data_IF_117060355066
#
_entry.id   IF_117060355066
#
_cell.length_a   1.000
_cell.length_b   1.000
_cell.length_c   1.000
_cell.angle_alpha   90.00
_cell.angle_beta   90.00
_cell.angle_gamma   90.00
#
_symmetry.space_group_name_H-M   'P 1'
#
loop_
_entity.id
_entity.type
_entity.pdbx_description
1 polymer ?
#
# COMPACT_ATOMS: atom_id res chain seq x y z
N UNK A 1 -8.27 -37.96 -0.50
CA UNK A 1 -6.97 -36.59 -1.47
C UNK A 1 -6.37 -36.04 -0.34
N UNK A 2 -5.09 -36.15 -0.27
CA UNK A 2 -4.17 -35.70 0.54
C UNK A 2 -3.28 -35.47 -0.99
N UNK A 3 -3.32 -33.95 -1.24
CA UNK A 3 -3.18 -33.53 -2.59
C UNK A 3 -2.54 -31.99 -2.14
N UNK A 4 -1.64 -31.51 -2.19
CA UNK A 4 -1.14 -29.97 -1.88
C UNK A 4 -0.94 -29.59 -3.56
N UNK A 5 -1.49 -28.00 -3.07
CA UNK A 5 -1.58 -27.67 -4.69
C UNK A 5 -0.39 -26.28 -4.38
N UNK A 6 0.29 -26.09 -5.92
CA UNK A 6 0.72 -24.55 -5.52
C UNK A 6 0.83 -24.05 -6.97
N UNK A 7 1.16 -22.73 -6.92
CA UNK A 7 1.21 -21.82 -8.06
C UNK A 7 2.40 -21.79 -8.29
N UNK A 8 3.15 -21.94 -9.44
CA UNK A 8 3.74 -21.02 -9.80
C UNK A 8 4.24 -20.13 -10.94
N UNK A 9 4.66 -18.71 -10.50
CA UNK A 9 4.41 -17.28 -11.41
C UNK A 9 5.45 -17.09 -12.26
N UNK A 10 5.53 -17.07 -13.46
CA UNK A 10 6.36 -17.02 -14.70
C UNK A 10 6.47 -15.56 -15.30
N UNK A 11 6.96 -15.39 -15.94
CA UNK A 11 6.50 -13.31 -17.23
C UNK A 11 7.35 -13.77 -18.55
N UNK A 12 6.45 -13.06 -19.41
CA UNK A 12 5.87 -13.41 -20.37
C UNK A 12 6.08 -12.24 -21.26
N UNK A 13 6.45 -11.74 -21.87
CA UNK A 13 6.26 -10.77 -23.29
C UNK A 13 4.88 -10.58 -23.49
N UNK A 14 4.32 -9.58 -23.35
CA UNK A 14 3.02 -9.59 -24.01
C UNK A 14 2.47 -9.37 -25.74
N UNK A 15 3.90 -8.62 -26.70
CA UNK A 15 3.85 -8.58 -27.94
C UNK A 15 4.66 -9.63 -28.12
N UNK A 16 4.37 -11.10 -29.08
CA UNK A 16 4.82 -11.07 -30.08
C UNK A 16 5.90 -10.43 -31.04
N UNK A 17 7.25 -10.76 -30.63
CA UNK A 17 8.69 -10.22 -31.23
C UNK A 17 8.28 -10.39 -32.94
N UNK A 18 7.69 -9.23 -33.79
CA UNK A 18 7.83 -9.80 -34.84
C UNK A 18 9.51 -9.98 -34.92
N UNK A 19 9.93 -11.12 -35.89
CA UNK A 19 11.25 -11.42 -36.31
C UNK A 19 11.82 -9.88 -37.30
N UNK A 20 11.80 -9.00 -36.62
CA UNK A 20 12.82 -7.66 -37.14
C UNK A 20 14.43 -8.08 -36.82
N UNK A 21 15.36 -7.97 -37.64
CA UNK A 21 16.54 -8.13 -37.19
C UNK A 21 16.89 -6.49 -36.88
N UNK A 22 17.57 -6.82 -35.77
CA UNK A 22 17.60 -5.66 -34.81
C UNK A 22 18.15 -6.53 -33.71
N UNK A 23 19.26 -6.92 -33.20
CA UNK A 23 19.99 -7.05 -31.91
C UNK A 23 20.03 -5.73 -31.23
N UNK A 24 18.86 -5.40 -30.22
CA UNK A 24 18.97 -5.39 -29.02
C UNK A 24 18.95 -6.26 -28.64
N UNK A 25 20.08 -6.00 -27.43
CA UNK A 25 20.04 -6.57 -26.13
C UNK A 25 19.33 -6.86 -25.29
N UNK A 26 18.26 -8.23 -25.80
CA UNK A 26 16.86 -8.89 -25.68
C UNK A 26 17.50 -8.86 -24.11
N UNK A 27 17.56 -7.77 -22.83
CA UNK A 27 17.28 -8.04 -21.59
C UNK A 27 16.24 -9.48 -21.79
N UNK A 28 16.54 -10.67 -20.63
CA UNK A 28 15.49 -11.45 -20.32
C UNK A 28 15.08 -10.67 -19.61
N UNK A 29 13.17 -10.70 -19.47
CA UNK A 29 12.14 -10.27 -18.23
C UNK A 29 12.61 -10.93 -17.24
N UNK A 30 13.33 -10.20 -15.97
CA UNK A 30 13.50 -10.49 -14.75
C UNK A 30 12.28 -10.56 -13.98
N UNK A 31 11.60 -11.86 -13.34
CA UNK A 31 10.81 -11.43 -12.26
C UNK A 31 11.65 -11.44 -10.96
N UNK A 32 10.81 -11.22 -10.04
CA UNK A 32 11.88 -11.11 -9.15
C UNK A 32 10.51 -11.15 -7.72
N UNK A 33 10.98 -11.07 -6.34
CA UNK A 33 10.32 -11.98 -5.38
C UNK A 33 10.01 -12.91 -5.11
N UNK A 34 8.65 -13.58 -4.74
CA UNK A 34 8.44 -15.24 -4.49
C UNK A 34 7.60 -15.12 -5.30
N UNK A 35 7.89 -16.13 -6.53
CA UNK A 35 7.14 -16.99 -7.74
C UNK A 35 5.93 -17.78 -6.87
N UNK A 36 6.31 -18.24 -6.26
CA UNK A 36 5.37 -19.27 -5.84
C UNK A 36 4.38 -19.33 -4.56
N UNK A 37 3.23 -19.62 -4.88
CA UNK A 37 2.29 -19.22 -3.93
C UNK A 37 1.95 -20.77 -3.50
N UNK A 38 1.37 -20.91 -2.15
CA UNK A 38 0.51 -22.12 -1.92
C UNK A 38 -1.00 -21.88 -1.44
N UNK A 39 -1.94 -23.06 -1.74
CA UNK A 39 -2.93 -22.52 -1.56
C UNK A 39 -3.38 -22.06 0.07
N UNK A 40 -4.53 -21.51 -0.27
CA UNK A 40 -4.87 -20.67 1.70
C UNK A 40 -6.39 -20.70 1.10
N UNK A 41 -7.37 -21.30 1.92
CA UNK A 41 -8.26 -21.60 2.10
C UNK A 41 -8.76 -19.84 3.08
N UNK A 42 -9.82 -19.59 1.74
CA UNK A 42 -10.48 -18.55 2.39
C UNK A 42 -11.88 -18.47 2.50
N UNK A 43 -12.59 -18.03 3.31
CA UNK A 43 -14.05 -17.81 3.42
C UNK A 43 -14.84 -16.87 2.77
N UNK A 44 -14.18 -16.01 2.54
CA UNK A 44 -14.58 -14.44 1.60
C UNK A 44 -13.44 -13.90 0.18
N UNK A 45 -14.28 -13.45 -0.67
CA UNK A 45 -15.41 -13.38 -0.91
C UNK A 45 -16.24 -14.56 -1.15
N UNK A 46 -15.76 -15.93 -1.81
CA UNK A 46 -16.66 -16.93 -1.67
C UNK A 46 -15.35 -18.27 -1.18
N UNK A 47 -16.20 -18.87 -0.32
CA UNK A 47 -15.55 -20.20 -0.20
C UNK A 47 -14.80 -20.68 -0.99
N UNK A 48 -13.33 -20.58 -0.92
CA UNK A 48 -12.15 -21.47 -2.39
C UNK A 48 -10.87 -21.37 -2.00
N UNK A 49 -10.35 -22.06 -2.48
CA UNK A 49 -8.62 -21.70 -2.59
C UNK A 49 -8.50 -20.90 -3.18
N UNK A 50 -7.13 -19.88 -2.37
CA UNK A 50 -6.87 -18.85 -3.08
C UNK A 50 -5.48 -19.19 -2.72
N UNK A 51 -4.61 -18.60 -4.15
CA UNK A 51 -3.13 -18.39 -4.65
C UNK A 51 -2.70 -17.03 -4.30
N UNK A 52 -2.56 -16.22 -3.11
CA UNK A 52 -1.75 -14.98 -2.99
C UNK A 52 -0.30 -14.98 -3.21
N UNK A 53 0.04 -14.13 -4.40
CA UNK A 53 1.62 -13.35 -4.32
C UNK A 53 1.75 -12.21 -3.95
N UNK A 54 2.38 -11.98 -2.54
CA UNK A 54 2.24 -10.67 -2.43
C UNK A 54 3.25 -9.79 -2.18
N UNK A 55 4.23 -10.44 -2.72
CA UNK A 55 5.50 -10.04 -3.16
C UNK A 55 6.46 -10.73 -4.49
N UNK A 56 5.68 -9.87 -5.95
CA UNK A 56 6.13 -9.99 -7.34
C UNK A 56 6.74 -8.58 -7.97
N UNK A 57 7.71 -8.27 -8.46
CA UNK A 57 8.70 -7.72 -9.05
C UNK A 57 9.33 -7.79 -10.25
N UNK A 58 8.99 -6.56 -11.29
CA UNK A 58 9.43 -6.65 -12.47
C UNK A 58 10.83 -5.42 -12.60
N UNK A 59 12.02 -5.67 -12.86
CA UNK A 59 13.18 -5.17 -13.59
C UNK A 59 13.04 -4.21 -14.43
N UNK A 60 12.52 -4.66 -15.53
CA UNK A 60 12.77 -3.92 -16.93
C UNK A 60 11.30 -3.82 -17.25
N UNK A 61 11.28 -2.31 -17.92
CA UNK A 61 10.16 -1.42 -18.10
C UNK A 61 9.85 -2.26 -19.82
N UNK A 62 8.17 -2.17 -19.42
CA UNK A 62 8.00 -3.24 -20.98
C UNK A 62 6.31 -3.35 -20.37
N UNK A 63 5.97 -4.34 -21.09
CA UNK A 63 4.36 -4.78 -21.74
C UNK A 63 4.48 -6.22 -21.39
N UNK A 64 4.20 -7.04 -20.13
CA UNK A 64 4.23 -8.45 -19.40
C UNK A 64 3.40 -9.17 -19.36
N UNK A 65 2.78 -10.35 -19.73
CA UNK A 65 1.89 -11.26 -19.10
C UNK A 65 2.30 -12.12 -18.06
N UNK A 66 1.71 -12.38 -16.89
CA UNK A 66 2.17 -13.64 -16.11
C UNK A 66 1.56 -14.68 -16.14
N UNK A 67 2.07 -15.38 -16.46
CA UNK A 67 1.79 -17.37 -16.74
C UNK A 67 1.53 -17.91 -15.16
N UNK A 68 0.27 -18.37 -14.82
CA UNK A 68 0.51 -19.19 -13.56
C UNK A 68 0.25 -21.12 -13.70
N UNK A 69 1.18 -21.59 -13.67
CA UNK A 69 1.25 -22.93 -13.82
C UNK A 69 0.67 -23.28 -12.03
N UNK A 70 -0.30 -24.07 -12.53
CA UNK A 70 -0.73 -25.20 -11.19
C UNK A 70 0.27 -26.48 -11.56
N UNK A 71 0.86 -26.85 -10.03
CA UNK A 71 0.96 -27.98 -9.61
C UNK A 71 0.29 -28.61 -8.44
N UNK A 72 0.44 -30.14 -8.61
CA UNK A 72 -0.10 -30.96 -7.45
C UNK A 72 0.86 -31.85 -7.18
N UNK A 73 1.25 -31.96 -5.69
CA UNK A 73 1.79 -32.82 -5.17
C UNK A 73 1.03 -33.56 -4.58
N UNK A 74 1.04 -35.08 -5.09
CA UNK A 74 0.01 -36.37 -4.60
C UNK A 74 0.94 -36.71 -3.57
N UNK A 75 0.50 -36.78 -2.23
CA UNK A 75 1.15 -37.66 -1.15
C UNK A 75 0.90 -39.08 -1.22
N UNK A 76 -0.11 -39.84 -1.78
CA UNK A 76 -0.55 -40.92 -2.20
C UNK A 76 -0.43 -41.32 -3.52
N UNK A 77 0.56 -42.96 -3.57
CA UNK A 77 0.28 -43.14 -4.95
C UNK A 77 -1.23 -43.87 -5.30
N UNK A 78 -2.49 -43.53 -5.02
CA UNK A 78 -3.78 -44.01 -5.01
C UNK A 78 -4.18 -42.91 -5.78
N UNK A 79 -3.25 -41.77 -4.90
CA UNK A 79 -4.61 -40.32 -5.43
C UNK A 79 -4.02 -40.01 -6.61
N UNK A 80 -3.03 -40.55 -7.67
CA UNK A 80 -2.26 -40.52 -8.72
C UNK A 80 -3.21 -41.02 -9.70
N UNK A 81 -3.09 -39.86 -11.02
CA UNK A 81 -3.71 -40.21 -12.48
C UNK A 81 -3.49 -41.71 -12.38
N UNK A 82 -4.93 -42.25 -12.68
CA UNK A 82 -4.63 -43.54 -13.57
C UNK A 82 -4.36 -43.44 -14.63
N UNK A 83 -3.13 -43.67 -15.13
CA UNK A 83 -2.89 -43.78 -16.70
C UNK A 83 -3.48 -44.99 -17.21
N UNK A 84 -4.00 -44.45 -18.64
CA UNK A 84 -4.84 -46.11 -18.86
C UNK A 84 -3.70 -46.87 -19.75
N UNK A 85 -2.62 -46.25 -20.27
CA UNK A 85 -1.44 -46.70 -20.53
C UNK A 85 -0.21 -46.73 -19.25
N UNK A 86 -0.65 -48.72 -18.83
CA UNK A 86 0.72 -48.77 -17.50
C UNK A 86 2.00 -48.62 -17.24
N UNK A 87 2.79 -47.45 -18.77
CA UNK A 87 3.76 -46.68 -18.33
C UNK A 87 3.46 -45.46 -17.40
N UNK A 88 3.79 -46.15 -16.28
CA UNK A 88 4.23 -45.14 -14.95
C UNK A 88 5.38 -44.62 -16.11
N UNK A 89 5.53 -42.94 -15.81
CA UNK A 89 6.18 -42.42 -16.08
C UNK A 89 7.39 -42.39 -14.86
N UNK A 90 8.43 -42.57 -15.57
CA UNK A 90 10.20 -42.60 -14.45
C UNK A 90 10.18 -41.34 -14.53
N UNK A 91 9.20 -40.49 -13.88
CA UNK A 91 9.39 -39.48 -13.61
C UNK A 91 9.87 -39.24 -12.56
N UNK A 92 11.10 -38.84 -11.59
CA UNK A 92 11.22 -38.46 -10.39
C UNK A 92 10.59 -37.50 -9.40
N UNK A 93 10.04 -36.70 -10.77
CA UNK A 93 8.74 -35.35 -10.17
C UNK A 93 7.73 -35.80 -9.31
N UNK A 94 7.91 -35.43 -8.30
CA UNK A 94 6.90 -35.38 -6.95
C UNK A 94 5.76 -34.76 -7.14
N UNK A 95 5.78 -34.13 -8.40
CA UNK A 95 4.56 -33.41 -8.36
C UNK A 95 4.22 -33.00 -10.05
N UNK A 96 2.88 -32.73 -10.33
CA UNK A 96 2.43 -33.15 -11.50
C UNK A 96 1.71 -31.40 -11.80
N UNK A 97 2.16 -31.03 -13.58
CA UNK A 97 1.03 -30.12 -13.89
C UNK A 97 0.03 -30.21 -14.28
N UNK A 98 -0.92 -29.18 -14.15
CA UNK A 98 -2.47 -29.75 -13.74
C UNK A 98 -2.96 -28.28 -15.08
N UNK A 99 -2.37 -27.33 -15.21
CA UNK A 99 -3.07 -26.31 -15.86
C UNK A 99 -1.88 -25.27 -16.20
N UNK A 100 -2.25 -24.58 -16.74
CA UNK A 100 -1.88 -22.28 -16.75
C UNK A 100 -3.02 -21.84 -17.08
N UNK A 101 -2.73 -20.85 -16.66
CA UNK A 101 -3.73 -19.32 -17.05
C UNK A 101 -2.85 -18.33 -17.09
N UNK A 102 -3.58 -17.51 -18.23
CA UNK A 102 -2.34 -16.28 -18.24
C UNK A 102 -3.11 -14.92 -17.47
N UNK A 103 -2.18 -13.79 -17.23
CA UNK A 103 -2.67 -12.57 -16.76
C UNK A 103 -3.57 -11.74 -18.32
N UNK A 104 -4.05 -11.22 -17.63
CA UNK A 104 -3.87 -9.88 -19.11
C UNK A 104 -3.12 -8.66 -18.85
N UNK A 105 -2.40 -8.41 -19.93
CA UNK A 105 -1.66 -7.77 -19.94
C UNK A 105 -0.94 -6.20 -19.23
N UNK A 106 -0.31 -6.39 -18.46
CA UNK A 106 0.24 -5.06 -17.37
C UNK A 106 1.70 -4.31 -18.17
N UNK A 107 1.72 -2.84 -17.74
CA UNK A 107 2.83 -2.46 -18.13
C UNK A 107 3.34 -2.02 -17.04
N UNK A 108 4.83 -2.43 -17.13
CA UNK A 108 5.93 -1.97 -16.01
C UNK A 108 6.55 -0.46 -16.35
N UNK A 109 6.41 0.29 -15.53
CA UNK A 109 7.22 1.32 -16.17
C UNK A 109 8.32 1.74 -15.23
N UNK A 110 9.44 2.35 -15.97
CA UNK A 110 10.41 3.25 -15.01
C UNK A 110 9.98 4.57 -14.11
N UNK A 111 11.14 4.43 -13.26
CA UNK A 111 10.50 5.07 -12.07
C UNK A 111 10.00 6.40 -12.56
N UNK A 112 10.96 6.99 -13.48
CA UNK A 112 9.97 8.32 -13.82
C UNK A 112 8.54 8.45 -14.42
N UNK A 113 8.19 7.42 -14.92
CA UNK A 113 6.86 7.10 -15.79
C UNK A 113 5.99 6.70 -14.92
N UNK A 114 5.94 5.97 -13.61
CA UNK A 114 5.49 5.41 -12.68
C UNK A 114 4.38 6.17 -12.02
N UNK A 115 2.88 6.26 -12.48
CA UNK A 115 1.77 7.21 -12.31
C UNK A 115 1.69 6.71 -10.56
N UNK A 116 2.83 6.40 -10.04
CA UNK A 116 2.40 5.46 -8.68
C UNK A 116 1.23 4.41 -7.72
N UNK A 117 0.94 4.26 -7.18
CA UNK A 117 0.49 2.93 -6.30
C UNK A 117 -0.97 3.36 -6.18
N UNK A 118 -2.02 2.75 -6.90
CA UNK A 118 -2.83 2.84 -6.26
C UNK A 118 -3.34 2.16 -4.80
N UNK A 119 -4.36 2.82 -4.42
CA UNK A 119 -5.23 2.03 -3.11
C UNK A 119 -5.47 0.74 -3.17
N UNK A 120 -5.30 -0.41 -1.90
CA UNK A 120 -5.32 -1.22 -2.48
C UNK A 120 -6.77 -1.55 -2.55
N UNK A 121 -7.28 -2.51 -3.38
CA UNK A 121 -8.76 -3.02 -3.81
C UNK A 121 -9.64 -3.57 -2.49
N UNK A 122 -10.82 -3.52 -2.47
CA UNK A 122 -11.85 -4.60 -2.02
C UNK A 122 -11.44 -5.86 -1.15
N UNK A 123 -11.02 -6.77 -2.68
CA UNK A 123 -10.38 -7.87 -2.22
C UNK A 123 -9.21 -7.85 -1.67
N UNK A 124 -8.02 -7.11 -1.69
CA UNK A 124 -6.79 -7.17 -1.14
C UNK A 124 -6.53 -6.67 0.40
N UNK A 125 -7.76 -5.98 1.14
CA UNK A 125 -8.49 -5.62 2.20
C UNK A 125 -8.99 -6.89 2.75
N UNK A 126 -9.93 -7.58 2.28
CA UNK A 126 -10.54 -8.68 2.33
C UNK A 126 -9.64 -10.10 3.14
N UNK A 127 -8.68 -9.92 1.73
CA UNK A 127 -7.56 -11.41 2.45
C UNK A 127 -6.76 -10.60 3.36
N UNK A 128 -6.29 -9.83 3.50
CA UNK A 128 -5.84 -9.00 5.16
C UNK A 128 -6.54 -9.15 6.24
N UNK A 129 -7.65 -8.40 6.36
CA UNK A 129 -8.47 -9.21 7.13
C UNK A 129 -8.68 -10.98 7.50
N UNK A 130 -8.25 -11.41 6.76
CA UNK A 130 -8.49 -13.06 6.80
C UNK A 130 -7.15 -13.47 7.49
N UNK A 131 -6.42 -12.56 7.85
CA UNK A 131 -4.69 -13.32 7.97
C UNK A 131 -3.46 -13.04 6.99
N UNK A 132 -3.60 -13.39 5.90
CA UNK A 132 -2.89 -13.20 4.52
C UNK A 132 -2.01 -11.72 5.04
N UNK A 133 -0.48 -11.93 5.11
CA UNK A 133 0.48 -11.19 4.68
C UNK A 133 0.55 -10.49 3.47
N UNK A 134 -0.36 -8.98 3.41
CA UNK A 134 -0.55 -8.67 2.19
C UNK A 134 -0.62 -7.20 2.94
N UNK A 135 0.49 -6.94 2.15
CA UNK A 135 0.53 -4.74 2.33
C UNK A 135 -0.66 -4.04 1.68
N UNK A 136 -1.31 -3.20 2.42
CA UNK A 136 -2.47 -2.57 2.35
C UNK A 136 -2.17 -1.23 2.11
N UNK A 137 -2.60 -0.51 1.47
CA UNK A 137 -2.22 1.17 1.08
C UNK A 137 -4.08 1.81 1.06
N UNK A 138 -4.19 2.46 2.09
CA UNK A 138 -5.52 3.09 2.51
C UNK A 138 -5.27 4.75 1.33
N UNK A 139 -6.31 4.78 0.68
CA UNK A 139 -6.13 6.24 0.00
C UNK A 139 -6.42 7.91 1.19
N UNK A 140 -5.38 8.26 1.05
CA UNK A 140 -5.07 9.62 2.09
C UNK A 140 -5.69 11.18 1.31
N UNK A 141 -5.80 10.70 0.31
CA UNK A 141 -6.78 12.38 -0.24
C UNK A 141 -7.57 12.61 -0.47
N UNK A 142 -8.89 11.55 0.36
CA UNK A 142 -9.86 11.88 0.82
C UNK A 142 -10.37 12.88 2.41
N UNK A 143 -8.90 13.04 2.88
CA UNK A 143 -9.30 14.41 3.84
C UNK A 143 -9.57 15.60 3.25
N UNK A 144 -10.78 15.74 2.81
CA UNK A 144 -11.39 16.45 2.52
C UNK A 144 -11.70 17.34 3.78
N UNK A 145 -10.90 18.57 3.97
CA UNK A 145 -11.25 19.36 5.02
C UNK A 145 -12.73 19.89 5.14
N UNK A 146 -13.46 19.63 5.71
CA UNK A 146 -14.72 20.47 6.07
C UNK A 146 -14.27 21.47 6.44
N UNK A 147 -14.48 22.61 5.69
CA UNK A 147 -13.87 24.13 5.57
C UNK A 147 -15.78 24.00 6.70
N UNK A 148 -16.13 23.97 7.81
CA UNK A 148 -17.37 24.38 8.29
C UNK A 148 -16.79 25.75 8.31
N UNK A 149 -17.82 26.90 7.37
CA UNK A 149 -17.88 28.54 7.71
C UNK A 149 -19.05 28.38 9.12
N UNK A 150 -18.40 29.27 10.18
CA UNK A 150 -19.62 28.94 11.43
C UNK A 150 -18.55 29.21 12.33
N UNK A 151 -18.01 30.34 12.98
CA UNK A 151 -18.13 30.44 14.45
C UNK A 151 -16.97 31.30 14.70
N UNK A 152 -17.25 32.81 14.22
CA UNK A 152 -17.01 33.81 14.43
C UNK A 152 -17.80 34.17 15.96
N UNK A 153 -17.72 34.24 17.20
CA UNK A 153 -18.08 34.23 18.63
C UNK A 153 -17.59 34.41 19.58
N UNK A 154 -16.05 34.68 19.25
CA UNK A 154 -15.26 34.96 20.48
C UNK A 154 -14.97 36.34 20.32
N UNK A 155 -15.14 37.05 19.55
CA UNK A 155 -14.86 38.56 19.70
C UNK A 155 -15.34 39.95 20.94
N UNK A 156 -16.49 39.12 21.32
CA UNK A 156 -17.69 39.93 21.69
C UNK A 156 -17.66 39.97 23.40
N UNK A 157 -16.76 38.95 23.75
CA UNK A 157 -17.04 39.09 25.46
C UNK A 157 -15.85 40.23 25.73
N UNK A 158 -15.09 40.24 25.06
CA UNK A 158 -13.70 41.24 25.96
C UNK A 158 -14.42 42.66 25.81
N UNK A 159 -15.18 43.69 25.01
CA UNK A 159 -15.66 44.53 24.90
C UNK A 159 -16.39 45.01 25.68
N UNK A 160 -17.59 44.44 26.13
CA UNK A 160 -18.72 44.54 27.28
C UNK A 160 -17.87 44.53 28.44
N UNK A 161 -16.94 44.00 28.81
CA UNK A 161 -16.04 44.20 30.22
C UNK A 161 -14.90 45.43 30.45
N UNK A 162 -14.76 45.56 28.83
CA UNK A 162 -13.75 46.74 28.91
C UNK A 162 -14.39 47.70 29.15
N UNK A 163 -16.00 47.98 28.76
CA UNK A 163 -16.21 49.37 28.81
C UNK A 163 -17.03 49.32 30.48
N UNK A 164 -17.05 48.13 31.24
CA UNK A 164 -17.51 48.15 32.54
C UNK A 164 -16.41 48.56 33.11
N UNK A 165 -15.06 47.74 33.39
CA UNK A 165 -13.83 48.53 34.01
C UNK A 165 -13.87 49.85 33.68
N UNK A 166 -13.88 50.83 32.66
CA UNK A 166 -13.56 51.44 32.22
C UNK A 166 -14.41 53.11 33.08
N UNK A 167 -16.06 52.22 33.46
CA UNK A 167 -16.99 53.23 34.72
C UNK A 167 -16.86 52.92 36.13
N UNK A 168 -15.88 51.87 35.99
CA UNK A 168 -15.57 51.83 37.80
C UNK A 168 -13.94 52.31 38.14
N UNK A 169 -13.45 53.16 37.45
CA UNK A 169 -12.14 53.64 37.70
C UNK A 169 -11.72 54.93 37.64
N UNK A 170 -13.17 55.98 37.69
CA UNK A 170 -12.95 57.41 37.57
C UNK A 170 -13.11 57.74 38.88
N UNK A 171 -12.07 57.57 39.82
CA UNK A 171 -11.51 58.90 40.51
C UNK A 171 -11.37 59.93 40.43
N UNK A 172 -11.91 60.91 41.42
CA UNK A 172 -11.92 62.21 41.01
C UNK A 172 -10.99 62.81 41.98
N UNK A 173 -10.63 63.54 41.01
CA UNK A 173 -9.28 64.42 41.39
C UNK A 173 -9.15 65.06 42.43
N UNK A 174 -8.27 64.77 43.14
CA UNK A 174 -7.41 66.39 44.42
C UNK A 174 -6.69 66.96 43.74
N UNK A 175 -6.61 67.83 43.73
CA UNK A 175 -5.45 69.02 43.75
C UNK A 175 -4.57 69.14 44.78
N UNK A 176 -2.94 68.97 44.60
CA UNK A 176 -2.09 69.89 45.77
C UNK A 176 -0.98 69.44 45.52
N UNK A 177 -0.13 70.18 45.26
CA UNK A 177 1.16 70.41 46.22
C UNK A 177 2.78 69.46 45.78
N UNK A 178 3.39 70.15 44.38
CA UNK A 178 4.57 70.59 44.53
C UNK A 178 5.83 70.27 45.33
N UNK A 179 7.25 69.86 44.37
CA UNK A 179 8.10 69.87 45.43
C UNK A 179 9.22 68.33 45.58
N UNK A 180 10.15 68.22 45.34
CA UNK A 180 11.53 68.76 45.40
C UNK A 180 12.31 67.56 44.55
N UNK A 181 13.79 67.51 43.90
CA UNK A 181 14.57 67.19 44.22
C UNK A 181 14.96 65.83 44.50
N UNK A 182 15.85 65.53 43.91
CA UNK A 182 17.35 65.00 44.29
C UNK A 182 18.05 63.96 43.78
N UNK A 183 19.13 63.50 43.23
CA UNK A 183 20.32 62.74 42.49
C UNK A 183 20.79 62.20 43.60
N UNK A 184 21.61 61.00 42.50
CA UNK A 184 23.01 60.16 43.29
C UNK A 184 22.52 58.52 43.62
N UNK A 185 23.00 57.67 43.33
CA UNK A 185 24.40 56.89 42.54
C UNK A 185 24.66 55.79 42.46
N UNK A 186 25.17 55.76 41.17
CA UNK A 186 25.97 54.58 40.79
C UNK A 186 27.06 54.60 41.22
N UNK A 187 27.79 53.01 41.94
CA UNK A 187 28.75 52.26 41.14
C UNK A 187 29.11 52.06 42.76
N UNK A 188 29.88 50.41 41.96
CA UNK A 188 30.81 49.89 42.45
C UNK A 188 30.92 48.36 41.50
N UNK A 189 32.18 48.31 40.73
CA UNK A 189 33.17 47.35 40.46
C UNK A 189 33.49 46.58 41.60
N UNK A 190 33.60 45.20 41.96
CA UNK A 190 34.91 44.66 42.12
C UNK A 190 34.48 43.24 41.02
#
# INVERSE_FOLDING_TARGET
>A
MHANYFLFATLEQARPIANGRVSNERSTPVLTGTPVAGMVYLDRPTPAGYFIFPDLSVRHEGVYRLSFSLYEDCKSPKDEDKTEDGAKSESDAHVTHRLEVKSEPFNVFSAKKFPGLTESTSLSRMVAEQGCRVRIRRDVRMRKRETKPGGREWDNYEDETAQARARVSATPESSGYQASQNARYMDAVT
#
